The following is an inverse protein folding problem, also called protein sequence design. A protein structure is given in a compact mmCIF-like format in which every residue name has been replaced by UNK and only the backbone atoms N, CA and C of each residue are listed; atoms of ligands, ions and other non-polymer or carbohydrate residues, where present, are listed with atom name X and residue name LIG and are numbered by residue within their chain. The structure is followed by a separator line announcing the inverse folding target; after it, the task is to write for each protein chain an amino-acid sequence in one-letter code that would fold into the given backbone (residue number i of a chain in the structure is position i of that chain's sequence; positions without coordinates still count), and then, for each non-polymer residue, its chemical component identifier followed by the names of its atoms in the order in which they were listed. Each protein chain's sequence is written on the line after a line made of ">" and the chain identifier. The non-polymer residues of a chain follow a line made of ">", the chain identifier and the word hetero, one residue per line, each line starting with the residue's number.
data_IF_844149232247
#
_entry.id   IF_844149232247
#
_cell.length_a   1.000
_cell.length_b   1.000
_cell.length_c   1.000
_cell.angle_alpha   90.00
_cell.angle_beta   90.00
_cell.angle_gamma   90.00
#
_symmetry.space_group_name_H-M   'P 1'
#
loop_
_entity.id
_entity.type
_entity.pdbx_description
1 polymer ?
#
# COMPACT_ATOMS: atom_id res chain seq x y z
N UNK A 1 11.69 -38.69 -12.21
CA UNK A 1 12.02 -37.83 -13.07
C UNK A 1 12.29 -36.96 -12.51
N UNK A 2 13.13 -36.88 -11.27
CA UNK A 2 13.19 -35.21 -10.85
C UNK A 2 13.54 -34.10 -10.81
N UNK A 3 12.32 -33.06 -10.90
CA UNK A 3 12.93 -31.54 -11.09
C UNK A 3 13.16 -30.65 -9.96
N UNK A 4 14.32 -30.25 -10.31
CA UNK A 4 14.99 -29.49 -9.22
C UNK A 4 14.49 -28.45 -9.22
N UNK A 5 14.03 -28.41 -7.59
CA UNK A 5 13.59 -26.87 -6.49
C UNK A 5 14.98 -26.40 -6.46
N UNK A 6 15.85 -25.03 -7.02
CA UNK A 6 16.33 -24.16 -7.13
C UNK A 6 15.99 -23.19 -5.81
N UNK A 7 16.25 -23.25 -4.42
CA UNK A 7 16.36 -22.61 -3.33
C UNK A 7 16.87 -21.76 -2.82
N UNK A 8 17.26 -20.51 -3.55
CA UNK A 8 17.63 -19.65 -3.29
C UNK A 8 17.96 -18.89 -1.30
N UNK A 9 19.11 -19.15 -1.36
CA UNK A 9 19.41 -18.98 0.37
C UNK A 9 20.18 -17.85 -0.18
N UNK A 10 19.30 -16.75 0.91
CA UNK A 10 19.41 -15.40 1.20
C UNK A 10 21.37 -15.76 2.03
N UNK A 11 22.22 -15.18 2.02
CA UNK A 11 23.01 -15.15 3.28
C UNK A 11 22.81 -13.82 3.94
N UNK A 12 22.47 -14.23 5.18
CA UNK A 12 22.67 -12.55 6.05
C UNK A 12 23.91 -13.07 6.95
N UNK A 13 24.86 -12.01 6.39
CA UNK A 13 25.94 -11.59 7.19
C UNK A 13 25.72 -11.21 8.90
N UNK A 14 26.13 -12.41 9.49
CA UNK A 14 26.04 -11.96 10.80
C UNK A 14 27.72 -11.50 11.08
N UNK A 15 27.50 -9.98 11.13
CA UNK A 15 28.64 -9.39 11.86
C UNK A 15 28.63 -8.89 13.89
N UNK A 16 29.63 -10.07 14.20
CA UNK A 16 29.82 -10.02 15.93
C UNK A 16 30.74 -8.86 15.93
N UNK A 17 30.22 -7.89 16.44
CA UNK A 17 30.53 -6.61 17.65
C UNK A 17 31.30 -7.61 18.82
N UNK A 18 32.64 -7.41 19.31
CA UNK A 18 32.61 -7.44 20.16
C UNK A 18 32.43 -6.58 21.71
N UNK A 19 31.90 -7.14 22.62
CA UNK A 19 31.53 -6.29 23.96
C UNK A 19 32.42 -5.58 24.57
N UNK A 20 32.95 -4.07 24.59
CA UNK A 20 33.88 -3.73 25.06
C UNK A 20 32.97 -3.06 26.50
N UNK A 21 33.17 -3.41 27.71
CA UNK A 21 32.31 -2.80 28.34
C UNK A 21 32.87 -1.59 28.69
N UNK A 22 32.70 -0.46 29.01
CA UNK A 22 32.69 0.74 30.05
C UNK A 22 31.36 1.35 30.39
N UNK A 23 31.03 1.56 31.84
CA UNK A 23 30.32 1.88 32.65
C UNK A 23 30.22 3.71 32.52
N UNK A 24 29.21 4.30 31.87
CA UNK A 24 28.63 5.34 33.25
C UNK A 24 28.11 6.35 32.68
N UNK A 25 27.09 6.74 33.13
CA UNK A 25 26.21 7.63 33.02
C UNK A 25 25.51 8.42 32.16
N UNK A 26 23.96 8.45 32.07
CA UNK A 26 23.18 9.09 31.55
C UNK A 26 23.37 10.39 30.46
N UNK A 27 22.94 9.81 29.45
CA UNK A 27 21.70 10.62 28.22
C UNK A 27 20.89 9.28 27.21
N UNK A 28 20.23 8.55 27.73
CA UNK A 28 19.30 8.52 26.23
C UNK A 28 18.65 9.00 25.99
N UNK A 29 19.76 9.77 24.73
CA UNK A 29 19.67 10.19 23.94
C UNK A 29 19.92 9.48 22.76
N UNK A 30 18.16 8.99 22.22
CA UNK A 30 17.86 7.64 21.42
C UNK A 30 19.08 7.85 20.23
N UNK A 31 19.58 6.75 20.19
CA UNK A 31 20.31 6.30 18.83
C UNK A 31 19.72 6.41 17.65
N UNK A 32 19.55 7.66 16.70
CA UNK A 32 18.94 7.43 16.08
C UNK A 32 19.51 6.83 14.40
N UNK A 33 19.25 6.31 14.13
CA UNK A 33 19.47 5.33 13.29
C UNK A 33 19.92 5.90 12.10
N UNK A 34 20.94 5.39 11.05
CA UNK A 34 21.56 5.63 9.98
C UNK A 34 20.14 6.72 9.04
N UNK A 35 20.91 7.53 8.30
CA UNK A 35 19.97 8.09 7.65
C UNK A 35 19.33 7.12 6.60
N UNK A 36 17.99 6.59 6.01
CA UNK A 36 17.23 6.82 4.96
C UNK A 36 16.76 7.41 3.80
N UNK A 37 16.44 6.95 2.74
CA UNK A 37 15.53 7.48 1.64
C UNK A 37 14.85 6.32 0.68
N UNK A 38 14.06 7.10 0.45
CA UNK A 38 13.33 6.42 -0.55
C UNK A 38 12.71 7.78 -1.67
N UNK A 39 12.76 7.13 -3.13
CA UNK A 39 11.84 7.72 -4.00
C UNK A 39 10.45 7.67 -3.99
N UNK A 40 9.88 8.82 -4.93
CA UNK A 40 8.62 8.27 -4.79
C UNK A 40 8.28 7.11 -6.28
N UNK A 41 8.90 6.85 -6.45
CA UNK A 41 9.19 5.32 -7.29
C UNK A 41 9.53 4.60 -6.75
N UNK A 42 8.60 3.02 -6.35
CA UNK A 42 9.70 2.13 -5.74
C UNK A 42 10.35 1.45 -6.34
N UNK A 43 10.70 1.30 -7.81
CA UNK A 43 11.70 0.99 -8.31
C UNK A 43 12.81 1.65 -9.13
N UNK A 44 12.63 3.01 -8.57
CA UNK A 44 13.53 4.23 -9.27
C UNK A 44 13.48 4.60 -10.37
N UNK A 45 12.29 3.98 -11.30
CA UNK A 45 12.02 3.65 -12.55
C UNK A 45 10.85 4.90 -12.83
N UNK A 46 11.19 6.02 -13.96
CA UNK A 46 10.63 6.93 -14.01
C UNK A 46 10.07 7.05 -15.70
N UNK A 47 8.58 7.21 -16.60
CA UNK A 47 8.68 7.42 -17.31
C UNK A 47 8.24 8.92 -17.63
N UNK A 48 8.11 9.43 -18.89
CA UNK A 48 7.59 10.88 -19.14
C UNK A 48 7.74 10.87 -20.93
N UNK A 49 6.53 11.51 -21.20
CA UNK A 49 6.33 11.88 -22.28
C UNK A 49 7.48 12.65 -23.23
N UNK A 50 7.95 13.20 -24.43
CA UNK A 50 8.66 14.08 -24.82
C UNK A 50 8.06 15.18 -24.57
N UNK A 51 8.89 16.59 -24.27
CA UNK A 51 8.05 17.81 -24.24
C UNK A 51 7.42 18.20 -22.33
N UNK A 52 7.27 17.10 -21.86
CA UNK A 52 6.43 17.03 -20.76
C UNK A 52 8.09 17.28 -19.32
N UNK A 53 7.62 17.42 -17.96
CA UNK A 53 7.99 17.03 -17.11
C UNK A 53 7.99 15.46 -16.06
N UNK A 54 8.53 15.28 -15.10
CA UNK A 54 8.15 14.67 -14.45
C UNK A 54 9.30 15.20 -12.96
N UNK A 55 8.60 14.81 -11.60
CA UNK A 55 8.75 15.29 -10.45
C UNK A 55 9.88 14.03 -9.75
N UNK A 56 10.70 13.75 -9.70
CA UNK A 56 11.73 12.83 -8.80
C UNK A 56 11.48 14.15 -7.13
N UNK A 57 11.46 12.64 -6.55
CA UNK A 57 11.11 13.51 -5.27
C UNK A 57 11.58 12.12 -3.94
N UNK A 58 12.19 12.39 -3.08
CA UNK A 58 12.44 11.87 -1.79
C UNK A 58 11.98 12.24 -0.60
N UNK A 59 12.03 11.20 0.30
CA UNK A 59 11.49 11.24 1.61
C UNK A 59 12.61 10.63 2.14
N UNK A 60 13.19 11.32 3.38
CA UNK A 60 14.48 10.86 3.71
C UNK A 60 13.77 10.77 5.28
N UNK A 61 14.25 9.72 6.20
CA UNK A 61 14.35 9.10 7.22
C UNK A 61 15.48 9.10 8.44
N UNK A 62 15.06 9.46 9.44
CA UNK A 62 16.38 9.51 10.24
C UNK A 62 17.57 10.58 10.08
N UNK A 63 17.11 11.35 9.35
CA UNK A 63 18.21 12.24 8.77
C UNK A 63 18.14 13.12 9.59
N UNK A 64 19.75 13.78 10.10
CA UNK A 64 20.15 14.97 11.09
C UNK A 64 20.88 15.68 10.20
N UNK A 65 19.73 17.04 10.26
CA UNK A 65 20.18 18.17 8.93
C UNK A 65 20.56 18.01 7.85
N UNK A 66 19.83 17.23 7.33
CA UNK A 66 19.92 16.38 5.80
C UNK A 66 20.47 18.13 4.76
N UNK A 67 21.40 17.34 4.33
CA UNK A 67 21.59 17.93 2.65
C UNK A 67 21.54 17.52 1.57
N UNK A 68 20.65 17.64 0.37
CA UNK A 68 20.17 16.96 -0.53
C UNK A 68 20.43 17.69 -1.99
N UNK A 69 21.68 17.01 -2.92
CA UNK A 69 22.13 17.02 -4.32
C UNK A 69 21.23 15.96 -5.19
N UNK A 70 20.67 16.53 -6.25
CA UNK A 70 20.72 16.04 -7.49
C UNK A 70 21.81 15.81 -8.41
N UNK A 71 22.18 15.45 -8.74
CA UNK A 71 23.17 15.51 -9.98
C UNK A 71 22.74 14.30 -11.62
N UNK A 72 23.05 15.27 -12.66
CA UNK A 72 22.79 14.64 -14.10
C UNK A 72 24.31 15.36 -14.67
N UNK A 73 24.62 14.09 -15.31
CA UNK A 73 26.18 14.31 -16.08
C UNK A 73 27.14 15.19 -14.89
N UNK A 74 26.96 14.56 -13.87
CA UNK A 74 27.93 14.98 -12.81
C UNK A 74 27.84 16.38 -12.24
N UNK A 75 26.79 16.85 -12.97
CA UNK A 75 26.41 18.38 -12.52
C UNK A 75 25.38 18.22 -11.35
N UNK A 76 25.34 19.40 -10.49
CA UNK A 76 24.26 19.25 -9.64
C UNK A 76 23.45 20.17 -10.23
N UNK A 77 21.93 19.49 -10.18
CA UNK A 77 20.53 19.79 -10.98
C UNK A 77 19.16 20.59 -10.04
N UNK A 78 20.11 20.10 -8.53
CA UNK A 78 18.71 20.44 -7.67
C UNK A 78 19.60 20.34 -6.11
N UNK A 79 19.34 21.02 -4.88
CA UNK A 79 19.37 21.11 -3.51
C UNK A 79 18.62 20.81 -2.99
N UNK A 80 16.93 20.40 -3.23
CA UNK A 80 15.55 20.68 -2.84
C UNK A 80 15.37 18.78 -2.62
N UNK A 81 14.98 18.74 -2.03
CA UNK A 81 13.89 17.05 -2.40
C UNK A 81 13.37 16.71 -3.18
N UNK A 82 12.96 17.59 -4.36
CA UNK A 82 12.70 17.74 -5.40
C UNK A 82 13.36 17.97 -6.19
N UNK A 83 13.33 17.01 -7.57
CA UNK A 83 13.74 17.76 -8.82
C UNK A 83 12.81 17.24 -9.87
N UNK A 84 12.56 18.55 -10.74
CA UNK A 84 11.52 18.31 -11.88
C UNK A 84 12.39 17.81 -13.51
N UNK A 85 12.49 16.80 -13.58
CA UNK A 85 12.90 16.54 -15.16
C UNK A 85 12.61 16.94 -16.47
N UNK A 86 13.36 17.67 -16.99
CA UNK A 86 12.15 17.61 -18.18
C UNK A 86 12.86 17.08 -19.53
N UNK A 87 11.77 15.96 -20.29
CA UNK A 87 11.98 15.55 -21.07
C UNK A 87 12.46 16.13 -22.36
N UNK A 88 13.37 16.16 -22.95
CA UNK A 88 13.59 16.99 -24.05
C UNK A 88 14.33 16.41 -25.47
N UNK A 89 14.99 14.81 -24.67
CA UNK A 89 15.14 14.39 -26.06
C UNK A 89 15.03 13.27 -25.47
N UNK A 90 14.31 11.85 -26.48
CA UNK A 90 14.17 10.72 -26.47
C UNK A 90 14.99 9.69 -25.71
N UNK A 91 15.07 8.94 -25.01
CA UNK A 91 15.89 7.77 -24.57
C UNK A 91 16.13 7.43 -23.19
N UNK A 92 17.12 7.34 -22.97
CA UNK A 92 17.09 6.62 -20.85
C UNK A 92 18.25 7.73 -20.38
N UNK A 93 17.39 8.10 -19.23
CA UNK A 93 18.61 9.57 -18.18
C UNK A 93 18.73 8.70 -17.13
N UNK A 94 19.96 9.17 -16.45
CA UNK A 94 20.65 8.65 -15.42
C UNK A 94 20.28 9.96 -14.28
N UNK A 95 19.67 9.85 -12.75
CA UNK A 95 20.27 11.22 -12.40
C UNK A 95 20.14 10.55 -10.73
N UNK A 96 21.54 10.97 -10.32
CA UNK A 96 22.17 10.32 -9.15
C UNK A 96 21.52 11.41 -8.16
N UNK A 97 20.97 11.05 -6.88
CA UNK A 97 20.56 11.48 -5.55
C UNK A 97 21.21 10.99 -4.56
N UNK A 98 21.85 11.63 -3.78
CA UNK A 98 23.05 12.01 -2.73
C UNK A 98 22.46 12.71 -1.35
N UNK A 99 21.84 11.98 -0.79
CA UNK A 99 21.72 12.86 1.09
C UNK A 99 22.99 12.80 1.61
N UNK A 100 23.48 13.76 2.51
CA UNK A 100 24.05 13.53 3.39
C UNK A 100 23.96 14.51 4.64
N UNK A 101 23.71 13.50 5.73
CA UNK A 101 23.41 14.31 7.10
C UNK A 101 24.53 13.78 7.82
N UNK A 102 24.35 14.78 9.52
CA UNK A 102 25.39 14.32 10.53
C UNK A 102 25.65 13.21 11.06
N UNK A 103 24.73 12.57 10.85
CA UNK A 103 24.46 10.71 11.21
C UNK A 103 24.96 9.99 9.91
N UNK A 104 25.16 10.18 8.69
CA UNK A 104 25.67 9.56 7.37
C UNK A 104 25.23 10.47 6.42
N UNK A 105 25.42 9.23 5.31
CA UNK A 105 25.10 9.48 4.09
C UNK A 105 24.21 8.54 3.32
N UNK A 106 23.21 8.53 2.14
CA UNK A 106 23.30 7.70 1.39
C UNK A 106 22.65 8.22 -0.12
N UNK A 107 22.78 6.91 -0.97
CA UNK A 107 22.44 7.50 -2.29
C UNK A 107 21.60 6.63 -2.93
N UNK A 108 21.28 7.26 -3.97
CA UNK A 108 20.01 7.05 -4.77
C UNK A 108 20.25 7.38 -6.50
N UNK A 109 19.44 6.21 -7.07
CA UNK A 109 19.52 6.76 -8.45
C UNK A 109 18.18 6.68 -8.94
N UNK A 110 17.89 7.51 -9.90
CA UNK A 110 16.95 7.61 -10.66
C UNK A 110 16.84 7.02 -12.08
N UNK A 111 16.20 6.53 -12.51
CA UNK A 111 16.32 5.95 -13.89
C UNK A 111 15.02 6.77 -14.85
N UNK A 112 15.51 7.85 -16.07
CA UNK A 112 13.85 8.38 -16.54
C UNK A 112 14.19 7.75 -18.00
N UNK A 113 13.04 7.74 -18.49
CA UNK A 113 12.94 6.75 -19.77
C UNK A 113 12.12 8.06 -20.50
N UNK A 114 12.65 9.03 -21.54
CA UNK A 114 11.88 9.67 -21.73
C UNK A 114 11.56 8.97 -23.27
N UNK A 115 10.24 8.99 -23.71
CA UNK A 115 9.13 8.53 -24.94
C UNK A 115 8.37 9.33 -25.76
N UNK A 116 7.96 8.86 -26.67
CA UNK A 116 7.61 9.68 -28.04
C UNK A 116 5.74 9.61 -27.63
N UNK A 117 5.46 8.34 -26.89
CA UNK A 117 4.08 7.83 -26.71
C UNK A 117 3.77 7.51 -25.22
N UNK A 118 2.99 7.91 -24.13
CA UNK A 118 2.88 7.78 -22.64
C UNK A 118 1.48 6.85 -22.68
N UNK A 119 1.06 5.91 -23.14
CA UNK A 119 -0.40 5.28 -23.22
C UNK A 119 -0.53 5.14 -21.72
N UNK A 120 -1.59 4.87 -21.26
CA UNK A 120 -2.31 4.58 -19.76
C UNK A 120 -1.29 3.42 -19.35
N UNK A 121 -1.60 3.45 -18.08
CA UNK A 121 -1.17 1.32 -17.45
C UNK A 121 -2.09 1.46 -16.48
N UNK A 122 -2.66 0.31 -16.38
CA UNK A 122 -3.81 0.04 -15.55
C UNK A 122 -2.83 -0.81 -14.28
N UNK A 123 -2.75 -0.41 -13.18
CA UNK A 123 -2.06 -0.80 -12.29
C UNK A 123 -3.30 -1.94 -11.02
N UNK A 124 -4.93 -1.57 -11.11
CA UNK A 124 -5.38 -2.04 -10.30
C UNK A 124 -4.89 -3.74 -10.22
N UNK A 125 -6.09 -4.42 -9.34
CA UNK A 125 -5.11 -5.93 -9.45
C UNK A 125 -6.06 -6.36 -10.23
N UNK A 126 -5.41 -7.71 -10.82
CA UNK A 126 -6.02 -8.27 -11.37
C UNK A 126 -7.24 -9.65 -10.83
N UNK A 127 -8.07 -9.55 -9.60
CA UNK A 127 -8.68 -10.06 -8.92
C UNK A 127 -9.19 -9.31 -7.69
N UNK A 128 -10.11 -9.58 -7.20
CA UNK A 128 -11.14 -9.24 -6.48
C UNK A 128 -12.17 -10.11 -5.83
N UNK A 129 -12.68 -10.06 -4.55
CA UNK A 129 -13.46 -10.78 -3.66
C UNK A 129 -14.92 -9.50 -3.63
N UNK A 130 -16.04 -10.18 -3.93
CA UNK A 130 -17.33 -9.73 -3.74
C UNK A 130 -18.36 -10.54 -2.73
N UNK A 131 -18.75 -10.09 -2.29
CA UNK A 131 -20.10 -10.82 -1.72
C UNK A 131 -21.41 -10.95 -2.14
N UNK A 132 -22.46 -11.84 -1.91
CA UNK A 132 -23.71 -12.12 -3.28
C UNK A 132 -24.23 -10.88 -1.97
N UNK A 133 -24.90 -10.13 -3.49
CA UNK A 133 -25.92 -9.00 -3.25
C UNK A 133 -25.52 -7.65 -2.83
N UNK A 134 -24.15 -7.55 -2.66
CA UNK A 134 -23.59 -6.10 -1.51
C UNK A 134 -22.57 -5.55 -3.27
N UNK A 135 -22.79 -4.44 -3.15
CA UNK A 135 -21.76 -3.84 -4.14
C UNK A 135 -20.48 -3.71 -4.23
N UNK A 136 -19.89 -4.31 -4.91
CA UNK A 136 -18.17 -3.88 -4.96
C UNK A 136 -17.99 -2.84 -5.39
N UNK A 137 -17.02 -1.70 -5.00
CA UNK A 137 -16.23 -0.70 -5.63
C UNK A 137 -15.60 -1.09 -6.09
N UNK A 138 -15.07 -1.00 -7.38
CA UNK A 138 -13.92 -0.99 -8.14
C UNK A 138 -13.33 -0.10 -8.92
N UNK A 139 -12.38 0.68 -8.12
CA UNK A 139 -11.80 1.71 -8.54
C UNK A 139 -10.87 1.26 -10.22
N UNK A 140 -10.51 2.24 -11.55
CA UNK A 140 -9.55 1.90 -11.73
C UNK A 140 -8.16 2.80 -11.19
N UNK A 141 -7.17 1.81 -10.91
CA UNK A 141 -6.13 2.49 -10.73
C UNK A 141 -5.00 2.37 -12.01
N UNK A 142 -4.69 3.63 -12.10
CA UNK A 142 -4.30 3.74 -13.45
C UNK A 142 -2.74 4.84 -13.38
N UNK A 143 -1.69 4.44 -13.96
CA UNK A 143 -0.94 5.66 -14.45
C UNK A 143 -0.73 6.32 -15.81
N UNK A 144 0.18 7.50 -15.77
CA UNK A 144 -0.01 8.35 -16.78
C UNK A 144 -1.65 8.70 -17.46
N UNK A 145 -2.26 9.34 -16.84
CA UNK A 145 -3.31 9.64 -17.56
C UNK A 145 -2.97 11.05 -17.89
N UNK A 146 -4.01 11.80 -18.35
CA UNK A 146 -4.02 13.06 -18.67
C UNK A 146 -5.57 13.89 -18.51
N UNK A 147 -6.01 14.61 -19.38
CA UNK A 147 -7.24 15.44 -19.32
C UNK A 147 -7.84 14.54 -20.66
N UNK A 148 -7.29 13.85 -21.17
CA UNK A 148 -8.17 13.04 -22.49
C UNK A 148 -8.09 11.89 -22.07
N UNK A 149 -8.00 11.45 -20.91
CA UNK A 149 -8.12 10.17 -20.14
C UNK A 149 -9.45 9.79 -20.27
N UNK A 150 -10.10 8.40 -20.55
CA UNK A 150 -11.51 7.93 -20.71
C UNK A 150 -10.98 6.37 -19.95
N UNK A 151 -12.37 5.87 -19.48
CA UNK A 151 -12.42 4.70 -18.79
C UNK A 151 -13.40 4.08 -19.64
N UNK A 152 -13.83 2.79 -19.57
CA UNK A 152 -14.67 1.77 -20.19
C UNK A 152 -14.38 0.81 -19.14
N UNK A 153 -15.98 0.26 -18.35
CA UNK A 153 -15.81 -0.74 -18.52
C UNK A 153 -16.94 -1.55 -18.84
N UNK A 154 -16.29 -2.97 -18.84
CA UNK A 154 -17.41 -3.75 -19.83
C UNK A 154 -17.25 -5.12 -19.23
N UNK A 155 -19.25 -5.57 -18.75
CA UNK A 155 -19.14 -6.88 -18.30
C UNK A 155 -19.87 -7.67 -19.48
N UNK A 156 -19.89 -8.82 -19.36
CA UNK A 156 -20.34 -9.82 -20.46
C UNK A 156 -20.63 -9.17 -21.68
N UNK A 157 -19.78 -8.63 -22.33
CA UNK A 157 -19.57 -7.99 -23.61
C UNK A 157 -20.26 -7.06 -23.89
N UNK A 158 -20.53 -6.28 -22.83
CA UNK A 158 -21.35 -4.91 -22.81
C UNK A 158 -20.73 -3.88 -21.61
N UNK A 159 -20.68 -2.62 -22.71
CA UNK A 159 -20.52 -1.25 -21.40
C UNK A 159 -21.35 -1.32 -20.48
N UNK A 160 -20.56 -1.18 -19.46
CA UNK A 160 -21.61 -0.83 -18.14
C UNK A 160 -21.23 0.55 -17.30
N UNK A 161 -20.41 0.59 -17.84
CA UNK A 161 -19.55 2.34 -17.08
C UNK A 161 -18.85 2.96 -17.77
N UNK A 162 -18.63 4.66 -17.95
CA UNK A 162 -17.36 4.89 -18.32
C UNK A 162 -17.31 6.04 -16.97
N UNK A 163 -17.50 5.62 -15.90
CA UNK A 163 -16.52 6.49 -14.61
C UNK A 163 -15.31 5.88 -14.32
N UNK A 164 -14.37 6.55 -13.54
CA UNK A 164 -13.59 5.95 -13.29
C UNK A 164 -13.78 5.08 -11.97
N UNK A 165 -15.16 4.47 -11.48
CA UNK A 165 -15.49 3.79 -10.02
C UNK A 165 -16.08 3.20 -10.44
N UNK A 166 -16.77 1.89 -10.68
CA UNK A 166 -17.94 1.23 -11.16
C UNK A 166 -18.31 0.34 -10.12
N UNK A 167 -19.38 -0.08 -9.73
CA UNK A 167 -20.05 -0.50 -8.56
C UNK A 167 -20.26 -1.84 -9.19
N UNK A 168 -19.96 -3.00 -9.02
CA UNK A 168 -19.98 -4.19 -8.98
C UNK A 168 -21.26 -5.19 -7.73
N UNK A 169 -22.22 -5.63 -8.39
CA UNK A 169 -23.08 -6.13 -7.78
C UNK A 169 -23.36 -7.43 -8.53
N UNK A 170 -23.49 -8.86 -7.58
CA UNK A 170 -24.23 -10.52 -8.24
C UNK A 170 -24.44 -10.44 -7.51
N UNK A 171 -25.92 -11.79 -7.57
CA UNK A 171 -26.46 -12.44 -6.66
C UNK A 171 -26.10 -13.83 -6.54
N UNK A 172 -25.69 -14.73 -7.54
CA UNK A 172 -24.97 -15.64 -7.56
C UNK A 172 -23.65 -16.11 -6.93
N UNK A 173 -23.10 -17.14 -6.72
CA UNK A 173 -21.66 -17.34 -6.06
C UNK A 173 -20.99 -17.70 -7.33
N UNK A 174 -20.17 -17.13 -7.99
CA UNK A 174 -19.69 -17.57 -9.00
C UNK A 174 -18.11 -16.76 -9.16
N UNK A 175 -17.37 -16.85 -10.38
CA UNK A 175 -16.32 -15.67 -10.95
C UNK A 175 -16.49 -15.36 -11.78
N UNK A 176 -16.62 -13.97 -11.90
CA UNK A 176 -17.65 -12.85 -12.88
C UNK A 176 -15.85 -12.23 -13.31
N UNK A 177 -16.08 -11.63 -14.49
CA UNK A 177 -15.10 -11.34 -15.36
C UNK A 177 -15.46 -10.29 -16.10
N UNK A 178 -14.63 -8.51 -15.24
CA UNK A 178 -14.90 -7.62 -15.63
C UNK A 178 -13.87 -6.90 -16.39
N UNK A 179 -14.06 -6.34 -17.63
CA UNK A 179 -12.90 -5.53 -18.51
C UNK A 179 -12.62 -4.03 -17.99
N UNK A 180 -11.94 -3.09 -17.81
CA UNK A 180 -11.07 -2.04 -17.95
C UNK A 180 -10.48 -1.87 -19.07
N UNK A 181 -11.41 -0.75 -19.99
CA UNK A 181 -10.58 -0.68 -20.76
C UNK A 181 -9.66 1.51 -20.32
N UNK A 182 -8.90 1.34 -20.42
CA UNK A 182 -8.45 3.05 -20.56
C UNK A 182 -7.75 3.95 -21.93
N UNK A 183 -8.05 4.66 -21.95
CA UNK A 183 -7.54 5.21 -23.55
C UNK A 183 -7.28 6.71 -22.94
N UNK A 184 -6.16 7.03 -23.76
CA UNK A 184 -5.72 8.53 -23.81
C UNK A 184 -5.26 8.87 -25.54
N UNK A 185 -4.77 10.17 -25.70
CA UNK A 185 -4.18 10.28 -26.36
C UNK A 185 -3.20 9.74 -27.11
N UNK A 186 -2.30 8.90 -26.56
CA UNK A 186 -1.19 8.27 -26.91
C UNK A 186 -1.46 6.49 -26.86
N UNK A 187 -2.73 6.35 -26.41
CA UNK A 187 -2.71 4.96 -26.74
C UNK A 187 -3.79 4.16 -25.72
N UNK A 188 -4.01 2.81 -25.52
CA UNK A 188 -4.67 2.43 -25.08
C UNK A 188 -4.60 1.05 -24.03
N UNK A 189 -5.33 1.07 -22.53
CA UNK A 189 -4.37 -0.22 -21.54
C UNK A 189 -5.92 -1.16 -21.67
N UNK A 190 -5.76 -2.50 -21.47
CA UNK A 190 -6.87 -3.45 -21.46
C UNK A 190 -6.74 -4.36 -20.65
N UNK A 191 -7.30 -3.97 -19.32
CA UNK A 191 -6.97 -5.30 -17.99
C UNK A 191 -8.33 -6.05 -17.77
N UNK A 192 -8.38 -7.54 -17.84
CA UNK A 192 -9.58 -8.39 -16.94
C UNK A 192 -9.34 -8.44 -15.76
N UNK A 193 -10.27 -8.14 -14.46
CA UNK A 193 -10.36 -8.14 -13.00
C UNK A 193 -11.48 -9.25 -13.34
N UNK A 194 -10.86 -10.49 -12.33
CA UNK A 194 -11.90 -11.51 -11.90
C UNK A 194 -12.39 -11.13 -10.79
N UNK A 195 -13.59 -11.17 -10.28
CA UNK A 195 -14.02 -10.93 -8.74
C UNK A 195 -14.84 -12.20 -8.57
N UNK A 196 -14.18 -12.90 -7.80
CA UNK A 196 -15.01 -13.81 -7.52
C UNK A 196 -16.12 -13.60 -6.07
N UNK A 197 -17.22 -13.86 -6.69
CA UNK A 197 -18.38 -13.59 -5.44
C UNK A 197 -18.72 -14.51 -4.73
N UNK A 198 -18.40 -14.64 -3.32
CA UNK A 198 -18.84 -15.11 -2.64
C UNK A 198 -20.03 -15.08 -1.66
N UNK A 199 -20.77 -16.54 -0.85
CA UNK A 199 -22.11 -15.73 0.43
C UNK A 199 -21.07 -14.63 1.34
N UNK A 200 -22.16 -14.01 1.71
CA UNK A 200 -22.03 -13.35 2.69
C UNK A 200 -22.06 -14.13 3.89
N UNK A 201 -20.84 -14.06 4.54
CA UNK A 201 -20.36 -14.96 5.99
C UNK A 201 -20.78 -14.24 7.27
N UNK A 202 -21.87 -15.03 7.78
CA UNK A 202 -22.13 -14.50 9.39
C UNK A 202 -20.94 -14.01 9.95
N UNK A 203 -21.11 -12.39 10.06
CA UNK A 203 -20.11 -11.52 10.93
C UNK A 203 -19.33 -12.57 12.12
N UNK A 204 -18.38 -13.03 11.97
CA UNK A 204 -17.83 -13.46 13.35
C UNK A 204 -16.87 -12.55 13.95
N UNK A 205 -17.33 -12.42 15.34
CA UNK A 205 -16.73 -11.51 16.24
C UNK A 205 -15.36 -12.08 16.68
N UNK A 206 -14.27 -11.81 16.56
CA UNK A 206 -13.54 -12.27 17.99
C UNK A 206 -13.02 -11.25 18.55
N UNK A 207 -12.92 -11.62 20.28
CA UNK A 207 -12.26 -10.95 20.94
C UNK A 207 -10.70 -11.00 21.35
N UNK A 208 -10.24 -9.81 21.04
CA UNK A 208 -8.79 -9.99 21.55
C UNK A 208 -8.76 -9.97 23.00
N UNK A 209 -8.24 -10.87 24.04
CA UNK A 209 -7.99 -11.16 25.65
C UNK A 209 -6.38 -10.58 25.72
N UNK A 210 -6.24 -10.16 24.56
CA UNK A 210 -4.24 -9.55 24.88
C UNK A 210 -3.61 -10.37 24.63
N UNK A 211 -3.82 -12.16 24.58
CA UNK A 211 -2.75 -13.21 24.07
C UNK A 211 -3.75 -14.26 23.29
N UNK A 212 -4.66 -13.95 22.96
CA UNK A 212 -5.42 -15.15 21.68
C UNK A 212 -6.56 -14.77 20.79
N UNK A 213 -6.56 -14.59 20.06
CA UNK A 213 -7.88 -13.98 19.26
C UNK A 213 -8.59 -15.78 18.84
N UNK A 214 -9.41 -16.12 19.48
CA UNK A 214 -10.40 -17.10 19.37
C UNK A 214 -11.45 -16.86 18.29
N UNK A 215 -11.78 -17.10 17.30
CA UNK A 215 -13.37 -16.95 16.73
C UNK A 215 -14.39 -17.47 17.34
N UNK A 216 -15.20 -16.23 17.67
CA UNK A 216 -17.12 -16.59 18.48
C UNK A 216 -17.51 -16.05 17.56
N UNK A 217 -18.80 -17.32 17.28
CA UNK A 217 -20.05 -16.90 16.54
C UNK A 217 -21.14 -15.79 17.76
N UNK A 218 -21.48 -15.84 17.33
CA UNK A 218 -22.73 -14.76 17.59
C UNK A 218 -23.77 -15.33 18.99
N UNK A 219 -23.69 -16.65 18.90
CA UNK A 219 -24.34 -17.52 19.62
C UNK A 219 -23.08 -18.51 21.01
N UNK A 220 -22.02 -17.74 20.63
CA UNK A 220 -21.09 -18.39 22.04
C UNK A 220 -20.49 -17.82 23.31
N UNK A 221 -21.32 -18.47 23.91
CA UNK A 221 -21.14 -17.70 25.52
C UNK A 221 -19.50 -17.93 25.97
N UNK A 222 -19.24 -16.87 26.05
CA UNK A 222 -17.41 -16.81 26.43
C UNK A 222 -17.12 -16.45 27.94
N UNK A 223 -16.85 -16.79 28.70
CA UNK A 223 -15.96 -16.67 30.28
C UNK A 223 -14.71 -16.04 30.04
N UNK A 224 -14.53 -14.47 30.32
CA UNK A 224 -13.35 -13.73 30.17
C UNK A 224 -13.07 -13.60 31.79
N UNK A 225 -11.86 -13.80 32.04
CA UNK A 225 -11.50 -13.55 33.46
C UNK A 225 -10.70 -12.14 33.62
N UNK A 226 -11.42 -11.31 34.44
CA UNK A 226 -10.03 -10.27 34.68
C UNK A 226 -10.10 -10.13 36.66
N UNK A 227 -8.72 -9.99 36.60
CA UNK A 227 -8.49 -9.82 37.98
C UNK A 227 -8.88 -8.47 39.00
N UNK A 228 -9.21 -8.92 40.02
CA UNK A 228 -9.73 -7.29 40.68
C UNK A 228 -8.94 -6.31 40.42
N UNK A 229 -9.09 -5.25 40.53
CA UNK A 229 -8.42 -3.99 39.99
C UNK A 229 -7.87 -4.43 38.76
N UNK A 230 -8.04 -4.57 38.12
CA UNK A 230 -7.34 -5.05 36.46
C UNK A 230 -9.06 -4.18 35.66
N UNK A 231 -8.21 -3.74 34.45
CA UNK A 231 -9.19 -3.21 33.60
C UNK A 231 -9.56 -4.44 32.17
N UNK A 232 -10.62 -4.64 32.00
CA UNK A 232 -10.58 -5.64 30.61
C UNK A 232 -11.61 -5.20 29.27
N UNK A 233 -10.85 -4.72 28.46
CA UNK A 233 -11.63 -3.88 27.24
C UNK A 233 -12.17 -5.24 26.06
N UNK A 234 -13.04 -4.96 26.20
CA UNK A 234 -14.05 -5.88 25.32
C UNK A 234 -13.85 -4.71 23.67
N UNK A 235 -13.00 -5.22 22.61
CA UNK A 235 -13.04 -4.64 21.53
C UNK A 235 -13.23 -5.62 20.21
N UNK A 236 -14.16 -5.95 19.54
CA UNK A 236 -13.98 -6.11 18.24
C UNK A 236 -13.19 -6.62 17.35
N UNK A 237 -12.14 -7.11 17.21
CA UNK A 237 -11.34 -7.37 16.36
C UNK A 237 -12.38 -7.94 14.86
N UNK A 238 -12.36 -7.23 14.13
CA UNK A 238 -12.75 -7.25 12.71
C UNK A 238 -12.21 -8.28 11.48
N UNK A 239 -13.46 -8.99 11.42
CA UNK A 239 -13.31 -10.13 10.50
C UNK A 239 -14.55 -9.89 9.31
N UNK A 240 -14.15 -10.04 7.82
CA UNK A 240 -15.24 -10.05 6.90
C UNK A 240 -16.58 -9.93 7.07
N UNK A 241 -16.44 -8.21 7.60
CA UNK A 241 -17.83 -7.49 8.05
C UNK A 241 -17.33 -6.27 6.41
N UNK A 242 -18.98 -5.68 6.14
CA UNK A 242 -19.00 -4.67 5.05
C UNK A 242 -18.35 -3.40 5.95
N UNK A 243 -18.26 -2.19 5.16
CA UNK A 243 -17.97 -1.19 5.42
C UNK A 243 -18.95 -0.30 6.88
N UNK A 244 -20.20 -0.84 6.51
CA UNK A 244 -21.49 -0.68 7.04
C UNK A 244 -22.02 -1.36 8.30
N UNK A 245 -21.29 -1.99 8.34
CA UNK A 245 -21.47 -3.67 9.74
C UNK A 245 -21.57 -2.13 11.15
N UNK A 246 -22.71 -2.22 11.86
CA UNK A 246 -23.20 -1.52 12.93
C UNK A 246 -22.83 -2.57 14.13
N UNK A 247 -22.42 -2.59 15.67
CA UNK A 247 -22.09 -2.61 16.52
C UNK A 247 -22.95 -2.39 17.42
N UNK A 248 -23.52 -3.10 18.09
CA UNK A 248 -24.17 -3.11 19.43
C UNK A 248 -24.27 -3.90 20.78
N UNK A 249 -23.29 -2.90 21.61
CA UNK A 249 -23.19 -3.52 23.16
C UNK A 249 -24.47 -3.62 24.13
N UNK A 250 -24.52 -4.87 24.69
CA UNK A 250 -25.34 -4.81 25.85
C UNK A 250 -24.55 -4.90 26.80
N UNK A 251 -24.71 -4.33 27.86
CA UNK A 251 -24.66 -5.00 29.49
C UNK A 251 -25.97 -4.57 30.31
N UNK A 252 -25.54 -6.27 30.74
CA UNK A 252 -27.36 -6.47 32.22
C UNK A 252 -28.26 -6.01 31.50
N UNK A 253 -28.17 -6.40 29.49
CA UNK A 253 -29.73 -5.90 28.99
C UNK A 253 -29.50 -4.12 28.46
N UNK A 254 -28.79 -2.98 28.78
CA UNK A 254 -28.44 -2.27 28.43
C UNK A 254 -27.48 -1.70 27.43
N UNK A 255 -28.19 -0.98 26.47
CA UNK A 255 -27.34 -0.82 25.25
C UNK A 255 -26.44 0.10 25.32
N UNK A 256 -25.16 0.31 25.00
CA UNK A 256 -23.91 0.55 25.26
C UNK A 256 -23.58 1.63 24.01
N UNK A 257 -23.53 2.70 24.25
CA UNK A 257 -22.83 3.99 22.82
C UNK A 257 -21.46 3.83 22.50
N UNK A 258 -20.86 2.94 22.77
CA UNK A 258 -19.77 2.99 22.20
C UNK A 258 -19.18 1.90 21.78
N UNK A 259 -18.03 1.52 21.06
CA UNK A 259 -17.33 0.91 19.77
C UNK A 259 -16.90 -0.04 20.71
N UNK A 260 -16.35 0.40 22.24
CA UNK A 260 -15.43 -0.66 23.18
C UNK A 260 -16.20 -0.81 24.45
N UNK A 261 -16.14 -1.92 25.22
CA UNK A 261 -16.80 -2.02 26.68
C UNK A 261 -15.26 -1.92 27.29
N UNK A 262 -15.37 -1.55 28.33
CA UNK A 262 -14.58 -1.18 29.68
C UNK A 262 -14.89 -1.54 30.93
N UNK A 263 -14.22 -2.94 30.84
CA UNK A 263 -15.00 -3.19 32.45
C UNK A 263 -13.42 -3.22 33.67
N UNK A 264 -13.66 -2.10 34.72
CA UNK A 264 -12.88 -1.68 35.96
C UNK A 264 -13.10 -2.95 36.88
#
# INVERSE_FOLDING_TARGET
>A
MFKNLYLKLSFVGLCLFALGACSDDDDEAGLVGAPECSLNSDTGEYKVKIGHEVTLQVTAENAINPVYAWKRAGKIVSEQETYQFKGDQLGEFFVNFRLDADNGSVEKQAKITVVDRLPPEITVSSSAVGYCDVALKVAAETKYTDESTTFEWSYGGRVVSHDSIYQFKEKEIDVYTLALKVTNADGVDVKNINISVIPEEEPVLFFDNGRYVEPSTIHDVRTMTCPIGRSLVLAPVRFSISDDAVYEWSVDGSVQSETSIHFK
#
